data_IF_713302860441
#
_entry.id   IF_713302860441
#
_cell.length_a   1.000
_cell.length_b   1.000
_cell.length_c   1.000
_cell.angle_alpha   90.00
_cell.angle_beta   90.00
_cell.angle_gamma   90.00
#
_symmetry.space_group_name_H-M   'P 1'
#
loop_
_entity.id
_entity.type
_entity.pdbx_description
1 polymer ?
#
# COMPACT_ATOMS: atom_id res chain seq x y z
N UNK A 1 -18.52 19.39 -33.64
CA UNK A 1 -18.29 18.05 -33.09
C UNK A 1 -16.99 18.41 -31.83
N UNK A 2 -16.94 18.49 -30.89
CA UNK A 2 -16.72 19.13 -29.56
C UNK A 2 -15.59 17.68 -29.01
N UNK A 3 -14.35 17.56 -29.62
CA UNK A 3 -14.27 16.57 -28.92
C UNK A 3 -13.64 17.10 -27.42
N UNK A 4 -13.85 17.52 -26.42
CA UNK A 4 -13.46 17.42 -24.90
C UNK A 4 -12.00 16.56 -24.70
N UNK A 5 -10.93 17.73 -24.96
CA UNK A 5 -9.33 17.53 -24.65
C UNK A 5 -9.40 16.88 -23.10
N UNK A 6 -9.66 16.15 -22.95
CA UNK A 6 -9.58 15.97 -21.10
C UNK A 6 -8.08 15.80 -21.26
N UNK A 7 -7.38 16.37 -20.92
CA UNK A 7 -6.38 16.36 -20.08
C UNK A 7 -5.58 15.44 -19.26
N UNK A 8 -4.95 14.56 -19.73
CA UNK A 8 -5.19 13.52 -18.81
C UNK A 8 -4.88 14.01 -17.32
N UNK A 9 -5.36 13.21 -16.12
CA UNK A 9 -5.79 13.34 -14.86
C UNK A 9 -4.05 13.45 -14.41
N UNK A 10 -3.77 14.24 -13.52
CA UNK A 10 -2.61 14.49 -13.11
C UNK A 10 -2.33 12.88 -12.10
N UNK A 11 -1.07 12.78 -11.86
CA UNK A 11 -0.93 11.37 -11.20
C UNK A 11 -1.42 11.72 -9.32
N UNK A 12 -1.22 12.82 -8.60
CA UNK A 12 -1.54 13.37 -7.91
C UNK A 12 -3.08 13.85 -7.81
N UNK A 13 -3.69 14.30 -8.40
CA UNK A 13 -4.97 14.43 -8.78
C UNK A 13 -5.49 12.88 -8.22
N UNK A 14 -5.28 12.05 -9.47
CA UNK A 14 -5.45 10.28 -8.92
C UNK A 14 -5.06 10.13 -8.06
N UNK A 15 -4.28 10.78 -7.00
CA UNK A 15 -3.95 10.13 -5.88
C UNK A 15 -4.73 10.56 -4.71
N UNK A 16 -5.61 11.45 -4.71
CA UNK A 16 -6.32 12.68 -4.05
C UNK A 16 -7.48 12.01 -4.02
N UNK A 17 -8.06 11.37 -5.34
CA UNK A 17 -9.58 10.58 -5.81
C UNK A 17 -9.48 8.77 -5.13
N UNK A 18 -8.30 8.97 -4.71
CA UNK A 18 -8.28 7.51 -3.91
C UNK A 18 -8.01 6.37 -4.82
N UNK A 19 -7.19 5.44 -5.19
CA UNK A 19 -6.49 4.47 -6.06
C UNK A 19 -6.41 2.79 -4.82
N UNK A 20 -5.94 1.88 -6.04
CA UNK A 20 -5.43 0.46 -5.59
C UNK A 20 -4.02 0.85 -5.82
N UNK A 21 -3.28 0.58 -4.98
CA UNK A 21 -1.95 0.90 -4.92
C UNK A 21 -1.37 -0.68 -4.14
N UNK A 22 -1.47 -1.76 -5.03
CA UNK A 22 -0.67 -3.17 -4.96
C UNK A 22 0.77 -2.61 -3.74
N UNK A 23 1.01 -2.98 -2.65
CA UNK A 23 2.70 -3.10 -2.23
C UNK A 23 2.76 -4.71 -2.71
N UNK A 24 4.32 -4.00 -3.64
CA UNK A 24 4.81 -5.65 -4.74
C UNK A 24 5.21 -6.42 -3.97
N UNK A 25 5.46 -7.44 -4.28
CA UNK A 25 6.32 -8.67 -3.39
C UNK A 25 7.42 -8.71 -4.52
N UNK A 26 8.59 -9.27 -3.98
CA UNK A 26 9.41 -9.27 -4.09
C UNK A 26 9.63 -11.12 -4.92
N UNK A 27 9.77 -11.00 -6.28
CA UNK A 27 9.79 -12.40 -6.86
C UNK A 27 11.61 -12.42 -6.94
N UNK A 28 11.70 -13.82 -6.92
CA UNK A 28 12.93 -14.76 -6.20
C UNK A 28 12.95 -16.36 -6.77
N UNK A 29 13.55 -16.79 -7.41
CA UNK A 29 14.15 -17.86 -7.74
C UNK A 29 14.32 -19.26 -6.79
N UNK A 30 14.53 -20.29 -7.03
CA UNK A 30 14.93 -21.11 -6.25
C UNK A 30 16.61 -20.77 -5.37
N UNK A 31 17.61 -20.01 -5.74
CA UNK A 31 18.37 -19.41 -5.20
C UNK A 31 18.77 -18.05 -4.57
N UNK A 32 17.40 -17.60 -4.62
CA UNK A 32 16.75 -16.52 -3.79
C UNK A 32 17.35 -14.95 -4.54
N UNK A 33 17.90 -15.10 -5.57
CA UNK A 33 18.57 -14.20 -6.84
C UNK A 33 17.07 -14.13 -7.14
N UNK A 34 17.06 -12.55 -7.78
CA UNK A 34 15.64 -11.58 -8.88
C UNK A 34 15.40 -12.68 -9.74
N UNK A 35 14.38 -12.47 -9.89
CA UNK A 35 13.99 -13.43 -10.91
C UNK A 35 13.04 -12.30 -11.84
N UNK A 36 13.74 -11.46 -12.26
CA UNK A 36 13.57 -10.22 -13.12
C UNK A 36 12.35 -10.07 -14.17
N UNK A 37 12.41 -11.36 -14.60
CA UNK A 37 10.92 -11.47 -15.74
C UNK A 37 9.76 -11.06 -14.75
N UNK A 38 9.54 -12.38 -13.56
CA UNK A 38 8.81 -12.53 -12.75
C UNK A 38 7.94 -10.90 -12.08
N UNK A 39 9.45 -10.77 -11.87
CA UNK A 39 9.13 -9.07 -11.21
C UNK A 39 8.91 -8.11 -12.20
N UNK A 40 8.89 -8.23 -13.43
CA UNK A 40 8.03 -7.33 -14.42
C UNK A 40 7.01 -7.86 -14.44
N UNK A 41 6.47 -9.10 -14.73
CA UNK A 41 5.18 -9.51 -15.23
C UNK A 41 4.44 -9.57 -13.78
N UNK A 42 4.87 -9.54 -12.57
CA UNK A 42 3.86 -8.79 -11.51
C UNK A 42 3.13 -6.94 -11.72
N UNK A 43 4.99 -6.36 -12.19
CA UNK A 43 4.33 -5.02 -12.42
C UNK A 43 2.67 -5.09 -13.24
N UNK A 44 2.80 -5.84 -14.49
CA UNK A 44 2.23 -5.62 -16.03
C UNK A 44 1.17 -6.39 -15.16
N UNK A 45 0.83 -7.37 -14.22
CA UNK A 45 -0.05 -7.64 -13.86
C UNK A 45 -0.81 -6.37 -13.23
N UNK A 46 -0.25 -5.97 -11.87
CA UNK A 46 -1.00 -4.73 -11.44
C UNK A 46 -1.49 -4.01 -12.67
N UNK A 47 -0.78 -3.12 -13.35
CA UNK A 47 -1.30 -2.58 -14.46
C UNK A 47 -2.41 -3.11 -15.38
N UNK A 48 -2.61 -4.04 -15.98
CA UNK A 48 -3.41 -4.95 -16.41
C UNK A 48 -4.53 -4.81 -15.36
N UNK A 49 -4.62 -5.26 -14.36
CA UNK A 49 -6.01 -5.52 -13.25
C UNK A 49 -6.91 -3.58 -12.88
N UNK A 50 -6.22 -3.07 -13.44
CA UNK A 50 -6.56 -1.41 -13.45
C UNK A 50 -5.55 -1.26 -12.28
N UNK A 51 -5.13 -1.79 -11.23
CA UNK A 51 -4.04 -0.87 -10.51
C UNK A 51 -3.99 0.87 -10.56
N UNK A 52 -4.09 2.07 -10.17
CA UNK A 52 -3.72 3.59 -9.96
C UNK A 52 -2.08 3.76 -9.84
N UNK A 53 -1.50 2.80 -9.25
CA UNK A 53 -0.12 3.25 -9.09
C UNK A 53 0.51 1.67 -7.88
N UNK A 54 1.84 1.72 -8.16
CA UNK A 54 2.45 0.15 -7.30
C UNK A 54 3.56 0.89 -6.22
N UNK A 55 3.48 0.55 -5.40
CA UNK A 55 4.38 0.24 -4.29
C UNK A 55 5.25 -0.62 -4.02
N UNK A 56 6.93 -0.56 -4.56
CA UNK A 56 8.09 -1.15 -3.95
C UNK A 56 8.88 -1.02 -2.92
N UNK A 57 9.97 -1.46 -2.73
CA UNK A 57 10.91 -1.35 -1.55
C UNK A 57 10.13 -1.59 -0.23
N UNK A 58 8.93 -1.71 -0.29
CA UNK A 58 7.92 -2.19 1.03
C UNK A 58 8.21 -3.13 1.54
N UNK A 59 7.21 -3.68 2.80
CA UNK A 59 7.31 -4.46 3.94
C UNK A 59 7.29 -5.71 3.17
N UNK A 60 6.70 -5.75 1.87
CA UNK A 60 6.32 -6.97 0.89
C UNK A 60 7.51 -6.98 -0.26
N UNK A 61 8.21 -6.31 -0.35
CA UNK A 61 9.21 -6.15 -1.43
C UNK A 61 10.48 -6.73 -0.26
N UNK A 62 10.31 -7.08 1.13
CA UNK A 62 11.45 -7.27 2.04
C UNK A 62 12.50 -6.19 2.10
N UNK A 63 12.47 -5.58 3.52
CA UNK A 63 13.36 -4.44 3.63
C UNK A 63 14.67 -4.89 3.43
N UNK A 64 15.15 -6.12 3.40
CA UNK A 64 16.23 -6.53 3.11
C UNK A 64 17.43 -6.42 1.74
N UNK A 65 16.12 -5.95 1.05
CA UNK A 65 16.87 -5.58 -0.57
C UNK A 65 17.99 -4.47 -0.59
N UNK A 66 17.82 -3.56 0.69
CA UNK A 66 18.54 -2.39 0.97
C UNK A 66 19.96 -3.11 1.57
N UNK A 67 20.06 -4.27 2.03
CA UNK A 67 20.97 -4.68 2.84
C UNK A 67 22.14 -5.06 0.96
N UNK A 68 23.82 -4.17 1.66
CA UNK A 68 24.72 -3.80 0.38
C UNK A 68 25.49 -5.73 0.44
N UNK A 69 25.05 -6.47 1.15
CA UNK A 69 25.33 -7.87 0.47
C UNK A 69 24.47 -8.28 -0.60
N UNK A 70 23.14 -7.92 -0.40
CA UNK A 70 22.11 -8.45 -1.56
C UNK A 70 21.75 -7.52 -2.77
N UNK A 71 21.95 -6.04 -2.21
CA UNK A 71 21.92 -4.69 -3.48
C UNK A 71 20.63 -4.93 -4.09
N UNK A 72 20.05 -5.66 -3.84
CA UNK A 72 18.65 -5.27 -4.92
C UNK A 72 18.29 -4.16 -4.95
N UNK A 73 17.89 -3.24 -4.08
CA UNK A 73 17.15 -2.20 -3.53
C UNK A 73 17.26 -1.08 -5.19
N UNK A 74 18.56 -0.99 -5.73
CA UNK A 74 18.19 -0.32 -7.11
C UNK A 74 17.58 -1.35 -8.43
N UNK A 75 18.43 -2.23 -8.69
CA UNK A 75 17.52 -2.82 -9.60
C UNK A 75 15.74 -2.81 -9.64
N UNK A 76 15.13 -3.27 -8.29
CA UNK A 76 14.03 -3.51 -8.01
C UNK A 76 13.32 -2.19 -8.60
N UNK A 77 13.75 -1.03 -7.90
CA UNK A 77 13.50 0.12 -8.65
C UNK A 77 13.11 0.68 -10.29
N UNK A 78 14.31 0.50 -10.78
CA UNK A 78 14.47 0.45 -11.85
C UNK A 78 13.90 -0.07 -12.75
N UNK A 79 13.00 -1.50 -11.90
CA UNK A 79 12.16 -2.38 -12.93
C UNK A 79 10.81 -2.28 -12.99
N UNK A 80 10.42 -1.85 -11.96
CA UNK A 80 9.51 -1.16 -11.66
C UNK A 80 8.99 0.15 -12.28
N UNK A 81 9.68 1.11 -12.56
CA UNK A 81 10.01 2.30 -12.89
C UNK A 81 9.59 2.14 -14.81
N UNK A 82 10.61 1.57 -14.72
CA UNK A 82 10.51 1.26 -16.85
C UNK A 82 9.05 0.27 -17.00
N UNK A 83 8.42 -0.68 -16.10
CA UNK A 83 7.28 -1.28 -16.48
C UNK A 83 6.00 -0.07 -16.46
N UNK A 84 5.77 0.28 -15.52
CA UNK A 84 5.53 1.54 -15.46
C UNK A 84 5.29 2.41 -15.96
N UNK A 85 5.95 3.02 -16.35
CA UNK A 85 6.21 4.14 -17.77
C UNK A 85 5.68 3.54 -19.04
N UNK A 86 5.92 2.39 -19.21
CA UNK A 86 5.81 1.55 -20.48
C UNK A 86 4.12 1.37 -20.19
N UNK A 87 3.67 0.91 -19.38
CA UNK A 87 2.51 1.22 -19.30
C UNK A 87 1.72 2.18 -19.28
N UNK A 88 2.07 3.45 -18.61
CA UNK A 88 1.69 4.92 -18.87
C UNK A 88 1.65 4.91 -20.62
N UNK A 89 3.01 4.65 -21.59
CA UNK A 89 2.92 4.91 -22.83
C UNK A 89 1.80 4.29 -23.24
N UNK A 90 1.75 3.24 -23.01
CA UNK A 90 0.40 2.04 -23.71
C UNK A 90 -1.39 2.63 -23.61
N UNK A 91 -0.99 2.66 -22.65
CA UNK A 91 -2.41 3.36 -21.91
C UNK A 91 -3.13 4.71 -21.64
N UNK A 92 -2.17 5.86 -22.32
CA UNK A 92 -2.56 7.15 -21.98
C UNK A 92 -3.10 7.09 -20.38
N UNK A 93 -2.31 6.95 -19.64
CA UNK A 93 -2.52 6.78 -17.95
C UNK A 93 -1.10 7.35 -16.99
N UNK A 94 -1.53 7.54 -16.40
CA UNK A 94 0.12 8.19 -15.37
C UNK A 94 -0.20 7.35 -13.88
N UNK A 95 0.22 6.42 -13.82
CA UNK A 95 0.72 5.56 -12.67
C UNK A 95 1.21 6.10 -11.68
N UNK A 96 0.74 6.18 -10.05
CA UNK A 96 1.33 6.31 -8.88
C UNK A 96 2.96 5.33 -9.15
N UNK A 97 3.66 6.10 -8.94
CA UNK A 97 4.94 5.49 -8.72
C UNK A 97 5.42 5.58 -6.83
N UNK A 98 5.18 4.75 -6.34
CA UNK A 98 5.66 4.95 -4.93
C UNK A 98 6.87 3.95 -4.31
N UNK A 99 7.73 4.22 -3.84
CA UNK A 99 9.05 3.35 -2.79
C UNK A 99 8.75 3.76 -1.62
N UNK A 100 9.13 2.93 -1.11
CA UNK A 100 9.45 2.93 0.32
C UNK A 100 10.47 3.62 0.53
N UNK A 101 10.76 4.20 2.32
CA UNK A 101 11.85 4.90 2.09
C UNK A 101 12.54 4.33 3.78
N UNK A 102 13.38 4.11 3.93
CA UNK A 102 13.94 3.74 5.46
C UNK A 102 15.10 4.59 5.95
N UNK A 103 15.27 3.89 7.41
CA UNK A 103 16.28 3.98 7.80
C UNK A 103 16.85 5.44 8.22
N UNK A 104 18.08 5.76 9.03
CA UNK A 104 18.03 7.10 9.85
C UNK A 104 18.01 8.62 8.64
N UNK A 105 18.07 9.26 9.30
CA UNK A 105 18.02 10.48 8.18
C UNK A 105 18.89 11.04 6.98
N UNK A 106 20.06 10.53 6.94
CA UNK A 106 21.45 10.40 5.65
C UNK A 106 20.71 9.63 5.02
N UNK A 107 20.48 8.33 5.37
CA UNK A 107 20.13 7.07 4.38
C UNK A 107 18.64 7.84 3.79
N UNK A 108 17.89 7.68 4.53
CA UNK A 108 16.50 7.95 4.21
C UNK A 108 16.57 9.29 2.90
N UNK A 109 17.29 10.20 3.08
CA UNK A 109 17.51 11.33 2.04
C UNK A 109 18.42 10.52 0.91
N UNK A 110 19.09 9.85 1.06
CA UNK A 110 19.75 9.50 -0.33
C UNK A 110 18.80 8.62 -0.66
N UNK A 111 18.05 7.65 -0.13
CA UNK A 111 17.12 7.04 -0.85
C UNK A 111 16.36 7.89 -1.56
N UNK A 112 15.79 9.03 -1.15
CA UNK A 112 14.86 9.69 -1.90
C UNK A 112 15.37 10.20 -3.16
N UNK A 113 16.57 10.90 -2.83
CA UNK A 113 17.15 11.43 -4.15
C UNK A 113 17.00 10.30 -5.37
N UNK A 114 17.43 9.11 -5.10
CA UNK A 114 17.61 8.04 -5.97
C UNK A 114 16.10 7.57 -5.97
N UNK A 115 15.01 8.16 -5.51
CA UNK A 115 13.47 8.00 -6.07
C UNK A 115 13.29 8.98 -7.25
N UNK A 116 13.89 10.14 -7.05
CA UNK A 116 13.52 11.42 -7.64
C UNK A 116 14.17 11.17 -8.97
N UNK A 117 15.57 10.49 -9.15
CA UNK A 117 16.33 10.27 -9.94
C UNK A 117 15.59 9.32 -11.14
N UNK A 118 14.80 8.58 -10.54
CA UNK A 118 14.19 7.20 -11.40
C UNK A 118 12.71 7.73 -12.00
N UNK A 119 12.78 8.80 -11.56
CA UNK A 119 11.05 9.22 -11.17
C UNK A 119 10.06 8.66 -10.79
N UNK A 120 10.36 8.27 -9.63
CA UNK A 120 8.91 8.25 -8.41
C UNK A 120 8.17 9.69 -8.04
N UNK A 121 6.88 9.13 -8.10
CA UNK A 121 6.51 10.46 -7.36
C UNK A 121 6.40 10.99 -5.52
N UNK A 122 6.51 9.72 -5.52
CA UNK A 122 6.57 10.12 -3.68
C UNK A 122 7.35 8.53 -2.98
N UNK A 123 7.77 8.72 -1.57
CA UNK A 123 8.20 8.38 -1.00
C UNK A 123 7.44 8.08 0.34
N UNK A 124 7.13 6.37 0.22
CA UNK A 124 6.15 5.98 1.72
C UNK A 124 7.61 5.82 3.04
N UNK A 125 7.70 6.79 3.89
CA UNK A 125 8.25 7.31 4.69
C UNK A 125 7.81 6.15 5.81
N UNK A 126 8.94 5.32 6.18
CA UNK A 126 8.82 4.55 7.62
C UNK A 126 9.70 4.87 8.58
N UNK A 127 9.47 5.09 9.87
CA UNK A 127 10.22 5.37 11.18
C UNK A 127 10.94 4.18 11.50
N UNK A 128 10.75 3.32 11.43
CA UNK A 128 10.77 1.94 12.22
C UNK A 128 12.60 1.81 12.74
N UNK A 129 13.34 3.03 11.99
CA UNK A 129 15.10 2.94 12.35
C UNK A 129 14.91 3.95 13.33
N UNK A 130 14.15 4.86 13.95
CA UNK A 130 13.90 5.93 14.97
C UNK A 130 12.91 5.52 16.13
N UNK A 131 12.47 4.27 16.18
CA UNK A 131 12.17 3.51 17.08
C UNK A 131 12.14 4.40 18.26
N UNK A 132 13.36 4.87 18.99
CA UNK A 132 12.93 5.72 20.27
C UNK A 132 13.32 6.95 20.45
N UNK A 133 13.47 7.65 19.06
CA UNK A 133 13.17 8.92 19.19
C UNK A 133 12.24 9.50 19.65
N UNK A 134 11.65 11.02 20.47
CA UNK A 134 10.89 12.04 20.10
C UNK A 134 10.39 11.98 19.04
N UNK A 135 8.98 12.82 19.39
CA UNK A 135 8.51 13.72 18.27
C UNK A 135 9.30 14.87 17.25
N UNK A 136 10.04 15.40 18.21
CA UNK A 136 10.41 16.17 17.18
C UNK A 136 11.64 16.46 16.22
N UNK A 137 12.08 14.93 16.76
CA UNK A 137 13.49 14.51 15.94
C UNK A 137 12.68 13.76 14.42
N UNK A 138 11.59 12.85 15.15
CA UNK A 138 10.92 12.28 13.90
C UNK A 138 10.25 13.58 13.16
N UNK A 139 9.92 14.62 13.71
CA UNK A 139 8.82 15.44 12.56
C UNK A 139 10.66 16.46 12.14
N UNK A 140 11.51 16.63 12.30
CA UNK A 140 12.88 17.35 11.51
C UNK A 140 13.06 16.27 10.94
N UNK A 141 13.58 14.60 10.83
CA UNK A 141 13.49 13.81 10.18
C UNK A 141 12.19 13.73 8.73
N UNK A 142 11.26 13.65 9.30
CA UNK A 142 9.97 13.89 8.09
C UNK A 142 10.58 15.00 7.00
N UNK A 143 10.18 16.03 7.57
CA UNK A 143 10.99 17.41 7.04
C UNK A 143 11.74 17.51 6.03
N UNK A 144 13.05 16.85 6.56
CA UNK A 144 14.28 17.25 5.89
C UNK A 144 14.17 15.74 4.29
N UNK A 145 13.61 14.67 4.80
CA UNK A 145 13.12 13.81 3.52
C UNK A 145 12.03 14.31 2.64
N UNK A 146 10.60 15.41 3.07
CA UNK A 146 9.79 15.88 2.67
C UNK A 146 10.49 17.07 1.22
N UNK A 147 11.61 18.15 1.71
CA UNK A 147 12.27 18.71 0.76
C UNK A 147 13.00 18.10 -0.16
N UNK A 148 13.30 16.68 -0.39
CA UNK A 148 13.95 15.87 -1.40
C UNK A 148 12.60 15.87 -2.72
N UNK A 149 11.77 15.07 -1.63
CA UNK A 149 10.17 14.06 -2.88
C UNK A 149 9.02 14.57 -1.92
N UNK A 150 8.45 14.58 -2.60
CA UNK A 150 6.94 14.32 -1.48
C UNK A 150 7.27 13.07 -0.56
N UNK A 151 6.37 12.86 -0.20
CA UNK A 151 6.52 11.84 1.10
C UNK A 151 5.03 11.35 1.64
N UNK A 152 4.62 10.06 1.70
CA UNK A 152 3.33 9.41 2.20
C UNK A 152 3.86 9.13 3.71
N UNK A 153 3.00 9.71 4.53
CA UNK A 153 3.53 9.00 6.04
C UNK A 153 2.79 7.62 6.12
N UNK A 154 3.37 6.67 6.83
CA UNK A 154 3.67 5.11 7.29
C UNK A 154 3.17 4.96 8.26
N UNK A 155 2.18 4.47 8.86
CA UNK A 155 1.62 4.45 10.55
C UNK A 155 1.77 2.67 10.13
N UNK A 156 2.64 2.06 10.50
CA UNK A 156 3.36 0.54 10.67
C UNK A 156 2.84 0.29 11.72
N UNK A 157 2.28 -1.30 11.69
CA UNK A 157 1.53 -1.44 13.41
C UNK A 157 3.08 -2.06 14.15
N UNK A 158 3.07 -2.34 15.51
CA UNK A 158 4.46 -2.78 15.60
C UNK A 158 4.54 -3.97 15.79
N UNK A 159 3.72 -4.71 15.67
CA UNK A 159 4.37 -6.85 15.26
C UNK A 159 5.12 -6.56 14.14
N UNK A 160 5.16 -5.96 12.86
CA UNK A 160 6.08 -5.93 11.99
C UNK A 160 6.85 -4.36 11.95
N UNK A 161 7.55 -4.09 13.37
CA UNK A 161 8.33 -3.29 12.60
C UNK A 161 8.30 -2.02 13.63
N UNK A 162 6.80 -1.24 12.84
CA UNK A 162 6.24 -0.12 13.35
C UNK A 162 6.56 0.38 14.99
N UNK A 163 6.08 1.52 14.75
CA UNK A 163 6.07 2.16 16.34
C UNK A 163 4.59 2.88 16.44
N UNK A 164 4.13 3.29 17.59
CA UNK A 164 2.80 3.77 18.08
C UNK A 164 3.51 4.91 17.89
N UNK A 165 2.32 6.09 17.27
CA UNK A 165 2.44 7.40 16.78
C UNK A 165 1.36 8.08 17.22
N UNK A 166 1.76 9.29 18.02
CA UNK A 166 0.44 10.17 18.81
C UNK A 166 -0.16 10.80 18.01
N UNK A 167 -1.34 10.95 18.08
CA UNK A 167 -2.22 12.00 17.43
C UNK A 167 -1.63 13.62 17.51
N UNK A 168 -0.65 13.87 18.03
CA UNK A 168 0.31 15.41 18.68
C UNK A 168 0.68 15.21 17.18
N UNK A 169 1.93 14.06 16.92
CA UNK A 169 2.74 13.58 16.24
C UNK A 169 2.01 13.78 14.60
N UNK A 170 0.89 13.08 14.45
CA UNK A 170 0.46 13.14 12.99
C UNK A 170 -0.58 14.61 13.09
N UNK A 171 -0.83 15.36 13.76
CA UNK A 171 -0.86 17.07 13.66
C UNK A 171 0.35 18.06 12.99
N UNK A 172 1.06 17.29 13.62
CA UNK A 172 2.31 18.12 13.39
C UNK A 172 3.18 17.86 11.67
N UNK A 173 2.97 16.24 11.87
CA UNK A 173 3.27 15.77 10.27
C UNK A 173 2.61 16.22 9.10
N UNK A 174 0.80 16.34 9.35
CA UNK A 174 0.03 17.14 8.46
C UNK A 174 0.51 18.65 7.90
N UNK A 175 1.16 19.22 8.72
CA UNK A 175 2.05 20.86 8.66
C UNK A 175 2.75 20.76 8.35
N UNK A 176 3.40 19.35 7.72
CA UNK A 176 4.72 19.44 6.76
C UNK A 176 4.27 19.69 5.32
N UNK A 177 4.47 20.71 4.43
CA UNK A 177 4.21 21.27 2.92
C UNK A 177 4.16 20.00 2.07
N UNK A 178 4.95 19.11 2.23
CA UNK A 178 5.42 18.23 0.97
C UNK A 178 4.73 17.15 1.49
N UNK A 179 4.09 16.55 2.36
CA UNK A 179 3.03 15.92 2.65
C UNK A 179 1.51 15.34 1.97
N UNK A 180 1.45 14.54 1.14
CA UNK A 180 0.58 14.48 0.01
C UNK A 180 -0.12 13.42 0.32
N UNK A 181 0.40 12.07 1.12
CA UNK A 181 -0.91 11.32 1.78
C UNK A 181 -0.83 10.25 2.98
N UNK A 182 -1.20 9.71 3.95
CA UNK A 182 -0.79 9.03 4.70
C UNK A 182 -1.93 7.85 4.72
N UNK A 183 -0.57 6.73 4.91
CA UNK A 183 -0.89 5.22 4.81
C UNK A 183 -1.33 4.49 6.46
N UNK A 184 -2.76 4.34 6.47
CA UNK A 184 -2.78 4.23 8.19
C UNK A 184 -2.97 2.83 8.16
N UNK A 185 -1.99 2.02 8.55
CA UNK A 185 -1.78 0.68 8.95
C UNK A 185 -1.50 0.64 10.48
N UNK A 186 -2.04 0.94 11.44
CA UNK A 186 -1.71 0.28 12.45
C UNK A 186 -2.71 -1.20 13.25
N UNK A 187 -3.51 -1.54 12.07
CA UNK A 187 -4.72 -2.51 13.02
C UNK A 187 -5.39 -2.18 14.32
N UNK A 188 -5.87 -0.93 14.70
CA UNK A 188 -5.86 -0.27 15.35
C UNK A 188 -6.74 1.18 15.31
N UNK A 189 -8.28 0.53 15.86
CA UNK A 189 -9.44 1.84 15.42
C UNK A 189 -9.04 2.74 16.08
N UNK A 190 -8.49 2.79 17.27
CA UNK A 190 -8.27 4.23 18.09
C UNK A 190 -6.91 5.04 17.57
N UNK A 191 -6.25 4.31 17.33
CA UNK A 191 -4.82 4.39 16.63
C UNK A 191 -5.26 4.89 14.78
N UNK A 192 -6.37 4.81 14.29
CA UNK A 192 -6.96 5.24 12.85
C UNK A 192 -7.60 6.33 12.78
N UNK A 193 -8.57 6.71 14.44
CA UNK A 193 -8.89 7.97 14.36
C UNK A 193 -8.04 9.12 14.82
N UNK A 194 -7.04 8.47 15.14
CA UNK A 194 -6.16 9.75 15.73
C UNK A 194 -5.48 10.52 14.82
N UNK A 195 -5.07 9.79 13.43
CA UNK A 195 -4.85 9.88 12.32
C UNK A 195 -5.78 10.91 11.54
N UNK A 196 -6.73 10.18 11.37
CA UNK A 196 -7.85 10.69 10.45
C UNK A 196 -8.48 12.11 11.19
N UNK A 197 -8.87 12.59 12.75
CA UNK A 197 -8.51 13.63 13.46
C UNK A 197 -7.72 14.32 13.23
N UNK A 198 -6.37 13.96 13.68
CA UNK A 198 -5.26 14.97 13.32
C UNK A 198 -5.17 15.68 12.22
N UNK A 199 -5.75 15.10 10.98
CA UNK A 199 -5.66 15.77 9.72
C UNK A 199 -6.82 15.94 9.11
N UNK A 200 -7.78 15.98 9.96
CA UNK A 200 -9.20 17.07 9.69
C UNK A 200 -8.89 18.08 10.68
N UNK A 201 -8.03 18.27 11.69
CA UNK A 201 -7.66 19.18 12.84
C UNK A 201 -6.45 20.21 12.01
N UNK A 202 -5.88 19.69 10.96
CA UNK A 202 -4.67 20.44 10.05
C UNK A 202 -5.42 21.38 9.69
N UNK A 203 -6.62 21.23 8.86
CA UNK A 203 -7.28 21.82 7.70
C UNK A 203 -6.89 21.75 6.49
N UNK A 204 -5.92 20.55 6.12
CA UNK A 204 -4.94 20.44 4.92
C UNK A 204 -6.19 18.81 4.31
N UNK A 205 -6.74 19.75 3.50
CA UNK A 205 -8.08 18.67 2.80
C UNK A 205 -7.31 18.02 1.59
N UNK A 206 -5.65 18.41 1.21
CA UNK A 206 -5.28 18.12 0.38
C UNK A 206 -4.43 16.48 0.53
N UNK A 207 -4.36 16.62 1.68
CA UNK A 207 -3.44 15.11 2.11
C UNK A 207 -4.49 14.04 2.12
N UNK A 208 -4.07 12.98 1.48
CA UNK A 208 -4.62 11.95 0.79
C UNK A 208 -4.76 10.62 2.16
N UNK A 209 -5.78 9.79 2.44
CA UNK A 209 -6.26 9.23 3.30
C UNK A 209 -5.97 7.75 3.19
N UNK A 210 -5.13 6.71 3.06
CA UNK A 210 -4.98 5.65 2.34
C UNK A 210 -5.14 4.53 3.79
N UNK A 211 -5.87 3.22 3.14
CA UNK A 211 -5.75 2.17 4.46
C UNK A 211 -4.37 1.25 3.83
N UNK A 212 -4.23 0.96 5.63
CA UNK A 212 -3.21 -0.14 5.19
C UNK A 212 -3.78 -1.05 6.32
N UNK A 213 -4.96 -1.10 6.63
CA UNK A 213 -5.79 -1.99 8.09
C UNK A 213 -5.83 -3.43 7.29
N UNK A 214 -5.39 -3.89 7.11
CA UNK A 214 -5.63 -5.35 6.06
C UNK A 214 -7.10 -5.97 7.06
N UNK A 215 -6.95 -6.01 8.08
CA UNK A 215 -8.26 -6.54 9.21
C UNK A 215 -9.92 -5.49 9.11
N UNK A 216 -9.45 -4.58 8.15
CA UNK A 216 -10.95 -3.45 8.29
C UNK A 216 -10.81 -2.90 6.84
N UNK A 217 -10.48 -3.78 5.52
CA UNK A 217 -10.39 -2.43 4.52
C UNK A 217 -11.82 -1.72 4.15
N UNK A 218 -12.74 -2.68 3.50
CA UNK A 218 -13.64 -1.91 3.00
C UNK A 218 -14.41 -1.18 3.94
N UNK A 219 -14.40 -1.14 5.48
CA UNK A 219 -15.19 -0.38 6.14
C UNK A 219 -14.71 0.98 6.53
N UNK A 220 -13.50 0.65 6.46
CA UNK A 220 -12.46 2.10 6.22
C UNK A 220 -13.01 3.11 5.62
N UNK A 221 -12.94 2.34 3.69
CA UNK A 221 -13.32 2.63 2.30
C UNK A 221 -14.67 3.57 2.62
N UNK A 222 -16.09 2.91 3.16
CA UNK A 222 -16.68 3.46 3.36
C UNK A 222 -17.44 4.44 4.80
N UNK A 223 -16.39 4.39 5.70
CA UNK A 223 -16.81 5.13 6.14
C UNK A 223 -16.60 6.83 6.60
N UNK A 224 -17.56 7.96 6.41
CA UNK A 224 -17.14 9.19 6.73
C UNK A 224 -16.75 9.29 7.80
N UNK A 225 -15.91 9.42 8.53
CA UNK A 225 -15.13 10.19 9.47
C UNK A 225 -15.52 11.70 10.06
N UNK A 226 -16.69 11.88 10.92
CA UNK A 226 -17.26 12.96 11.54
C UNK A 226 -16.60 13.53 12.82
N UNK A 227 -15.86 15.10 12.95
CA UNK A 227 -15.52 15.43 13.62
C UNK A 227 -16.02 16.96 13.54
N UNK A 228 -16.08 17.59 15.11
CA UNK A 228 -16.50 18.77 15.63
C UNK A 228 -15.33 19.27 15.81
N UNK A 229 -14.73 20.19 14.86
CA UNK A 229 -13.93 21.12 15.18
C UNK A 229 -13.84 22.42 15.01
N UNK A 230 -13.39 22.97 16.24
CA UNK A 230 -13.79 24.79 16.26
C UNK A 230 -15.29 25.03 16.05
N UNK A 231 -16.15 24.26 16.83
CA UNK A 231 -17.71 24.31 16.73
C UNK A 231 -18.28 24.13 15.18
N UNK A 232 -17.59 23.57 13.53
CA UNK A 232 -17.55 23.38 12.45
C UNK A 232 -17.45 22.23 12.07
N UNK A 233 -18.83 21.12 11.71
CA UNK A 233 -18.61 19.75 11.58
C UNK A 233 -17.07 19.62 10.27
N UNK A 234 -16.20 18.80 10.16
CA UNK A 234 -15.57 18.37 9.47
C UNK A 234 -15.59 16.50 9.54
N UNK A 235 -15.66 16.72 7.64
CA UNK A 235 -15.86 15.26 7.29
C UNK A 235 -14.06 14.89 6.60
N UNK A 236 -13.84 13.83 7.02
CA UNK A 236 -12.76 13.15 5.99
C UNK A 236 -13.12 11.24 5.84
N UNK A 237 -12.36 11.58 4.70
CA UNK A 237 -12.44 9.96 4.16
C UNK A 237 -11.26 9.25 3.80
N UNK A 238 -11.30 7.81 3.89
CA UNK A 238 -9.90 6.98 3.60
C UNK A 238 -10.38 7.00 2.21
N UNK A 239 -9.65 7.37 1.36
CA UNK A 239 -10.09 7.23 -0.06
C UNK A 239 -9.69 6.64 -1.36
N UNK A 240 -8.67 5.33 -0.83
CA UNK A 240 -7.88 4.17 -1.37
C UNK A 240 -7.20 3.11 -0.46
N UNK A 241 -6.51 2.52 -1.09
CA UNK A 241 -5.59 2.04 0.10
C UNK A 241 -4.54 1.42 -0.35
N UNK A 242 -2.98 1.32 0.17
CA UNK A 242 -2.05 0.87 -0.34
C UNK A 242 -1.84 -1.09 0.59
N UNK A 243 -1.97 -1.88 -0.06
CA UNK A 243 -2.54 -2.61 0.64
C UNK A 243 -1.35 -3.93 0.38
N UNK A 244 -0.74 -4.64 0.96
CA UNK A 244 -0.46 -6.12 0.77
C UNK A 244 -1.33 -7.10 0.07
N UNK A 245 -2.61 -7.14 0.84
CA UNK A 245 -3.28 -7.95 -0.01
C UNK A 245 -4.09 -7.43 -1.31
N UNK A 246 -3.87 -6.21 -1.70
CA UNK A 246 -3.76 -6.15 -3.07
C UNK A 246 -2.71 -6.25 -3.96
N UNK A 247 -1.92 -6.70 -3.28
CA UNK A 247 -0.68 -7.48 -4.22
C UNK A 247 -1.04 -9.13 -4.77
N UNK A 248 -2.49 -9.46 -4.58
CA UNK A 248 -3.15 -10.56 -4.81
C UNK A 248 -4.50 -10.27 -5.09
N UNK A 249 -4.94 -10.77 -6.18
CA UNK A 249 -6.64 -10.93 -6.54
C UNK A 249 -6.68 -9.44 -7.01
N UNK A 250 -5.49 -8.74 -7.27
CA UNK A 250 -5.38 -6.94 -7.71
C UNK A 250 -7.16 -6.44 -8.84
N UNK A 251 -7.25 -7.60 -9.89
CA UNK A 251 -8.51 -7.01 -10.49
C UNK A 251 -9.83 -7.36 -9.70
N UNK A 252 -10.06 -8.10 -8.29
CA UNK A 252 -10.99 -7.99 -7.57
C UNK A 252 -10.75 -6.70 -6.42
N UNK A 253 -9.57 -6.26 -6.01
CA UNK A 253 -9.43 -5.02 -5.37
C UNK A 253 -9.35 -3.94 -5.79
N UNK A 254 -9.85 -4.04 -7.33
CA UNK A 254 -10.24 -2.61 -7.93
C UNK A 254 -11.46 -2.73 -7.88
N UNK A 255 -12.09 -3.27 -8.52
CA UNK A 255 -13.79 -3.65 -8.64
C UNK A 255 -14.96 -3.57 -7.29
N UNK A 256 -13.53 -3.92 -6.01
CA UNK A 256 -14.68 -3.37 -4.81
C UNK A 256 -13.93 -1.94 -4.34
N UNK A 257 -13.26 -1.40 -4.50
CA UNK A 257 -12.71 0.36 -4.35
C UNK A 257 -13.94 0.82 -4.81
N UNK A 258 -14.00 0.65 -6.18
CA UNK A 258 -15.46 1.27 -7.72
C UNK A 258 -16.14 1.03 -6.70
N UNK A 259 -16.57 0.17 -6.06
CA UNK A 259 -17.91 -0.01 -5.08
C UNK A 259 -18.19 0.50 -3.76
N UNK A 260 -17.01 0.56 -3.51
CA UNK A 260 -16.67 1.84 -2.47
C UNK A 260 -16.66 3.17 -2.39
N UNK A 261 -16.18 3.13 -3.77
CA UNK A 261 -16.26 4.92 -3.69
C UNK A 261 -17.58 5.29 -4.35
N UNK A 262 -18.51 4.38 -4.95
CA UNK A 262 -19.83 4.31 -5.23
C UNK A 262 -21.08 4.85 -3.74
N UNK A 263 -20.48 3.89 -3.00
CA UNK A 263 -21.67 3.85 -1.59
C UNK A 263 -20.73 5.48 -1.15
N UNK A 264 -19.54 5.69 -1.15
CA UNK A 264 -19.16 7.23 -0.35
C UNK A 264 -19.32 7.86 -0.80
N UNK A 265 -19.49 8.15 -2.38
CA UNK A 265 -20.42 9.72 -3.14
C UNK A 265 -21.40 9.78 -2.80
N UNK A 266 -22.70 8.35 -2.40
CA UNK A 266 -24.21 8.40 -2.21
C UNK A 266 -24.29 8.86 -0.98
N UNK A 267 -25.82 9.42 -0.57
CA UNK A 267 -26.68 9.48 0.61
C UNK A 267 -26.88 8.05 0.42
N UNK A 268 -27.45 6.69 -0.16
CA UNK A 268 -27.58 5.57 -0.30
C UNK A 268 -27.13 4.76 0.74
N UNK A 269 -28.33 3.44 1.60
CA UNK A 269 -27.76 2.99 2.60
C UNK A 269 -26.73 1.88 1.95
N UNK A 270 -25.97 1.51 3.09
CA UNK A 270 -24.76 0.54 2.05
C UNK A 270 -25.52 -0.82 2.15
N UNK A 271 -25.15 -1.27 0.85
CA UNK A 271 -25.37 -2.27 0.56
C UNK A 271 -25.20 -3.82 1.35
N UNK A 272 -25.86 -4.31 1.67
CA UNK A 272 -25.65 -5.77 2.77
C UNK A 272 -24.59 -6.62 2.44
N UNK A 273 -24.55 -6.60 1.06
CA UNK A 273 -23.34 -7.77 0.74
C UNK A 273 -21.69 -7.13 0.61
N UNK A 274 -21.71 -5.57 0.33
CA UNK A 274 -20.54 -4.89 0.91
C UNK A 274 -20.14 -5.11 2.39
N UNK A 275 -20.91 -5.77 3.04
CA UNK A 275 -20.92 -5.50 4.71
C UNK A 275 -20.20 -6.98 4.80
N UNK A 276 -20.80 -7.86 4.34
CA UNK A 276 -20.38 -9.46 4.00
C UNK A 276 -18.89 -9.40 3.45
N UNK A 277 -19.06 -8.78 2.34
CA UNK A 277 -17.40 -8.71 1.67
C UNK A 277 -16.69 -8.19 2.55
N UNK A 278 -16.86 -7.12 3.19
CA UNK A 278 -15.56 -6.54 4.31
C UNK A 278 -15.14 -8.16 5.29
N UNK A 279 -15.89 -8.85 5.74
CA UNK A 279 -15.81 -10.05 6.81
C UNK A 279 -15.03 -11.02 5.38
N UNK A 280 -15.56 -11.30 4.63
CA UNK A 280 -14.95 -11.82 3.55
C UNK A 280 -13.05 -12.05 3.23
N UNK A 281 -13.10 -10.64 3.02
CA UNK A 281 -11.97 -9.73 2.85
C UNK A 281 -10.95 -10.32 3.87
N UNK A 282 -11.34 -9.96 5.08
CA UNK A 282 -10.48 -9.79 6.19
C UNK A 282 -10.61 -11.66 6.82
N UNK A 283 -10.60 -12.24 6.61
CA UNK A 283 -11.23 -13.81 6.36
C UNK A 283 -10.00 -14.40 5.59
N UNK A 284 -9.88 -13.94 4.54
CA UNK A 284 -8.87 -14.11 3.47
C UNK A 284 -7.50 -13.67 4.23
N UNK A 285 -7.63 -12.51 4.59
CA UNK A 285 -5.81 -11.72 4.93
C UNK A 285 -6.06 -12.91 6.02
N UNK A 286 -6.50 -12.88 7.08
CA UNK A 286 -6.42 -13.99 8.41
C UNK A 286 -5.41 -15.14 7.72
N UNK A 287 -5.63 -15.62 6.91
CA UNK A 287 -4.99 -16.96 6.19
C UNK A 287 -3.55 -16.23 5.04
N UNK A 288 -3.87 -15.08 4.39
CA UNK A 288 -2.81 -14.60 3.75
C UNK A 288 -1.35 -14.01 4.65
N UNK A 289 -2.39 -13.52 5.54
CA UNK A 289 -1.09 -12.71 6.66
C UNK A 289 -0.60 -13.71 7.73
N UNK A 290 -1.03 -14.97 7.82
CA UNK A 290 -0.79 -15.42 9.09
C UNK A 290 -1.15 -14.94 10.25
N UNK A 291 -2.36 -14.01 10.44
CA UNK A 291 -2.95 -13.49 11.74
C UNK A 291 -2.73 -14.36 13.03
N UNK A 292 -2.50 -15.53 12.69
CA UNK A 292 -2.96 -16.58 14.04
C UNK A 292 -1.26 -16.99 14.59
N UNK A 293 -0.36 -16.95 13.53
CA UNK A 293 0.81 -16.39 14.20
C UNK A 293 1.69 -15.25 14.00
N UNK A 294 0.95 -14.16 14.86
CA UNK A 294 2.01 -12.92 14.57
C UNK A 294 2.17 -12.49 13.14
N UNK A 295 1.96 -12.83 12.06
CA UNK A 295 2.27 -12.25 10.59
C UNK A 295 3.60 -12.96 10.54
N UNK A 296 4.20 -13.99 11.43
CA UNK A 296 5.57 -14.49 10.26
C UNK A 296 5.14 -14.85 9.39
N UNK A 297 4.35 -15.77 8.32
CA UNK A 297 4.35 -16.46 6.96
C UNK A 297 3.34 -15.10 6.27
N UNK A 298 3.01 -13.93 6.54
CA UNK A 298 3.05 -12.63 5.78
C UNK A 298 3.52 -12.72 4.26
N UNK A 299 4.51 -12.73 4.24
CA UNK A 299 5.10 -12.28 2.77
C UNK A 299 4.88 -14.20 2.14
N UNK A 300 5.27 -15.18 2.83
CA UNK A 300 5.06 -15.88 2.41
C UNK A 300 4.35 -16.93 1.73
N UNK A 301 3.35 -15.97 2.56
CA UNK A 301 1.59 -16.46 2.02
C UNK A 301 0.97 -16.10 1.04
N UNK A 302 1.35 -14.45 1.09
CA UNK A 302 0.89 -13.64 -0.39
C UNK A 302 2.07 -14.09 -1.40
N UNK A 303 2.84 -14.51 -1.72
CA UNK A 303 4.15 -15.51 -2.54
C UNK A 303 3.13 -17.05 -2.41
N UNK A 304 2.22 -17.71 -1.92
CA UNK A 304 1.59 -19.01 -2.34
C UNK A 304 0.37 -18.10 -3.17
N UNK A 305 -0.39 -17.41 -2.86
CA UNK A 305 -1.03 -17.18 -3.99
C UNK A 305 -0.65 -16.63 -5.01
N UNK A 306 0.35 -15.77 -5.07
CA UNK A 306 0.85 -15.17 -6.19
C UNK A 306 1.58 -16.51 -7.43
N UNK A 307 2.37 -17.36 -6.82
CA UNK A 307 2.60 -18.74 -6.85
C UNK A 307 1.41 -19.52 -7.81
N UNK A 308 0.31 -19.74 -6.43
CA UNK A 308 -1.02 -20.34 -7.36
C UNK A 308 -1.59 -19.83 -8.64
N UNK A 309 -1.24 -18.93 -8.93
CA UNK A 309 -1.98 -17.98 -10.37
C UNK A 309 -0.66 -17.85 -11.14
N UNK A 310 0.54 -18.46 -10.91
CA UNK A 310 1.78 -18.93 -12.13
C UNK A 310 2.64 -17.41 -12.08
N UNK A 311 2.01 -16.35 -11.40
CA UNK A 311 2.88 -15.29 -11.29
C UNK A 311 4.55 -15.49 -10.55
N UNK A 312 4.25 -16.04 -9.53
CA UNK A 312 5.46 -16.79 -9.22
C UNK A 312 5.89 -17.80 -9.56
N UNK A 313 7.36 -18.52 -9.07
CA UNK A 313 7.49 -19.50 -9.25
C UNK A 313 7.71 -20.42 -7.96
N UNK A 314 7.63 -19.87 -7.15
CA UNK A 314 7.78 -20.66 -5.25
C UNK A 314 7.62 -19.09 -4.49
N UNK A 315 7.92 -19.46 -3.41
CA UNK A 315 7.79 -18.69 -2.00
C UNK A 315 8.83 -17.92 -1.27
N UNK A 316 9.45 -18.03 -2.13
CA UNK A 316 11.08 -17.93 -1.74
C UNK A 316 11.55 -16.47 -1.05
N UNK A 317 11.62 -15.82 0.59
CA UNK A 317 11.72 -14.69 0.79
C UNK A 317 13.46 -14.47 0.67
N UNK A 318 14.04 -13.53 0.99
CA UNK A 318 15.68 -13.70 1.08
C UNK A 318 16.07 -13.94 2.66
N UNK A 319 15.21 -13.46 3.58
CA UNK A 319 15.47 -14.29 4.87
C UNK A 319 15.06 -15.75 4.40
N UNK A 320 15.44 -17.21 4.17
CA UNK A 320 15.10 -18.55 4.62
C UNK A 320 14.46 -18.97 5.40
N UNK A 321 14.41 -18.19 6.80
CA UNK A 321 13.74 -18.59 7.69
C UNK A 321 12.14 -18.03 7.74
N UNK A 322 11.80 -16.76 6.86
CA UNK A 322 10.38 -16.54 6.23
C UNK A 322 10.07 -17.65 5.57
N UNK A 323 9.01 -18.15 6.10
CA UNK A 323 8.07 -19.32 5.15
C UNK A 323 6.34 -19.09 5.67
N UNK A 324 5.78 -20.17 5.06
CA UNK A 324 4.18 -20.34 5.70
C UNK A 324 4.64 -21.19 7.00
N UNK A 325 3.59 -20.72 7.69
CA UNK A 325 3.77 -21.38 8.94
C UNK A 325 2.89 -22.47 9.00
N UNK A 326 2.65 -23.87 9.96
CA UNK A 326 2.32 -24.66 10.51
C UNK A 326 0.67 -24.63 9.89
N UNK A 327 -0.11 -25.13 8.78
CA UNK A 327 -1.61 -25.18 8.70
C UNK A 327 -1.88 -23.75 8.14
N UNK A 328 -0.90 -23.00 7.70
CA UNK A 328 -1.14 -21.91 6.62
C UNK A 328 -1.71 -22.27 5.36
N UNK A 329 -1.10 -23.19 4.60
CA UNK A 329 -1.42 -23.42 3.54
C UNK A 329 -2.60 -23.93 3.21
N UNK A 330 -3.17 -24.76 4.31
CA UNK A 330 -4.84 -25.33 4.47
C UNK A 330 -5.81 -24.12 4.62
N UNK A 331 -5.09 -22.82 5.23
CA UNK A 331 -6.17 -21.90 5.98
C UNK A 331 -6.30 -21.18 4.22
N UNK A 332 -4.86 -20.98 3.28
CA UNK A 332 -5.35 -20.79 2.18
C UNK A 332 -6.35 -21.32 1.29
N UNK A 333 -6.11 -22.41 1.33
CA UNK A 333 -7.61 -23.65 0.63
C UNK A 333 -8.27 -23.50 0.92
N UNK A 334 -8.89 -23.56 2.25
CA UNK A 334 -10.13 -22.81 3.21
C UNK A 334 -10.96 -21.49 2.07
N UNK A 335 -10.22 -20.72 2.52
CA UNK A 335 -10.13 -19.49 1.72
C UNK A 335 -10.88 -19.43 0.33
N UNK A 336 -9.92 -19.93 -0.36
CA UNK A 336 -9.81 -19.83 -1.99
C UNK A 336 -11.67 -21.17 -2.57
N UNK A 337 -11.67 -21.75 -1.60
CA UNK A 337 -12.52 -22.60 -1.64
C UNK A 337 -13.99 -21.73 -0.92
N UNK A 338 -13.95 -21.02 -0.14
CA UNK A 338 -14.84 -20.53 0.55
C UNK A 338 -15.32 -19.02 -0.04
N UNK A 339 -14.29 -18.35 -1.13
CA UNK A 339 -14.64 -16.80 -1.58
C UNK A 339 -14.19 -17.14 -2.82
N UNK A 340 -14.63 -18.02 -3.66
CA UNK A 340 -14.36 -17.75 -5.22
C UNK A 340 -14.48 -16.62 -6.32
N UNK A 341 -15.38 -16.00 -5.30
CA UNK A 341 -15.67 -14.48 -6.40
C UNK A 341 -14.61 -13.64 -5.49
N UNK A 342 -13.97 -13.14 -5.45
CA UNK A 342 -12.80 -12.50 -4.54
C UNK A 342 -11.39 -13.03 -5.54
N UNK A 343 -11.49 -13.94 -6.00
CA UNK A 343 -10.03 -14.76 -6.89
C UNK A 343 -10.29 -14.30 -8.65
N UNK A 344 -9.11 -13.70 -8.83
CA UNK A 344 -9.16 -13.05 -10.08
C UNK A 344 -8.07 -14.12 -10.93
N UNK A 345 -8.33 -15.42 -10.64
CA UNK A 345 -7.09 -16.56 -11.43
C UNK A 345 -7.47 -16.76 -12.84
N UNK A 346 -8.80 -16.09 -13.44
CA UNK A 346 -9.55 -16.52 -14.52
C UNK A 346 -8.81 -15.24 -15.54
N UNK A 347 -8.96 -14.38 -14.87
CA UNK A 347 -7.97 -12.72 -15.62
C UNK A 347 -6.48 -13.02 -15.42
N UNK A 348 -6.27 -13.59 -14.99
CA UNK A 348 -4.72 -13.82 -14.43
C UNK A 348 -4.17 -14.54 -15.68
N UNK A 349 -4.95 -15.73 -15.84
CA UNK A 349 -4.32 -16.71 -16.83
C UNK A 349 -4.89 -16.34 -18.83
N UNK A 350 -5.29 -15.23 -18.36
CA UNK A 350 -6.01 -14.27 -19.44
C UNK A 350 -4.74 -13.25 -19.85
N UNK A 351 -4.32 -13.12 -18.99
CA UNK A 351 -2.59 -12.22 -19.24
C UNK A 351 -1.50 -13.01 -19.99
#
# INVERSE_FOLDING_TARGET
MDASDTDPETWLAALQRGLVIPACPLALNAQRQLDEERQRRLIRYYTAAGAGGVAVAVHTTQFAIRDPGIGLFQPVLEIAAEELKAADARHGRNHVRICGICGPTAQAIAEAETLASLGYHAGLLSLAALRLEDDDLLIMHCKAVAQVLPIIGFYLQPAVGGRVLSQRFWRRFAEIENVIAIKIAPFNRYQTLDVVRAVAESGREDIALYTGNDDNIVLDLITPYRFQIDGRPMERRIVGGLLGHWSVWTKRAVELLERCHQVAKGDQPIPPDLLRAAIEVTDCNAAFFDAAHSFRGCIAGLHEVLRRQGLLEGIWCLDPGEHLSPGQAEEIDQVYTAYPHLNDDDFVRGL
#
